data_IF_762506846111
#
_entry.id   IF_762506846111
#
_cell.length_a   1.000
_cell.length_b   1.000
_cell.length_c   1.000
_cell.angle_alpha   90.00
_cell.angle_beta   90.00
_cell.angle_gamma   90.00
#
_symmetry.space_group_name_H-M   'P 1'
#
loop_
_entity.id
_entity.type
_entity.pdbx_description
1 polymer ?
#
# COMPACT_ATOMS: atom_id res chain seq x y z
N UNK A 1 -15.00 -4.49 -14.44
CA UNK A 1 -13.58 -4.29 -13.15
C UNK A 1 -13.28 -3.30 -13.87
N UNK A 2 -12.00 -3.56 -15.32
CA UNK A 2 -10.81 -2.91 -15.62
C UNK A 2 -10.93 -1.56 -15.89
N UNK A 3 -11.86 -1.02 -16.22
CA UNK A 3 -12.17 0.45 -16.13
C UNK A 3 -12.18 1.50 -15.01
N UNK A 4 -12.81 0.10 -14.12
CA UNK A 4 -13.25 1.35 -12.80
C UNK A 4 -11.56 1.25 -11.69
N UNK A 5 -10.91 0.12 -12.41
CA UNK A 5 -9.03 -0.07 -11.60
C UNK A 5 -8.92 1.15 -12.31
N UNK A 6 -8.71 1.06 -13.43
CA UNK A 6 -7.89 2.20 -14.69
C UNK A 6 -8.10 3.80 -13.70
N UNK A 7 -9.84 3.78 -13.70
CA UNK A 7 -10.09 5.36 -12.97
C UNK A 7 -9.91 5.98 -11.99
N UNK A 8 -9.46 4.62 -10.64
CA UNK A 8 -8.89 4.72 -9.52
C UNK A 8 -7.77 4.90 -9.59
N UNK A 9 -6.95 4.57 -10.29
CA UNK A 9 -5.48 4.54 -10.85
C UNK A 9 -5.54 6.00 -10.98
N UNK A 10 -6.10 6.50 -12.40
CA UNK A 10 -6.18 7.64 -12.59
C UNK A 10 -6.18 9.36 -11.89
N UNK A 11 -7.27 8.76 -10.73
CA UNK A 11 -7.22 9.52 -10.15
C UNK A 11 -6.18 9.77 -8.70
N UNK A 12 -5.63 9.03 -8.32
CA UNK A 12 -4.41 8.47 -7.56
C UNK A 12 -3.42 9.10 -7.80
N UNK A 13 -3.25 9.06 -9.27
CA UNK A 13 -1.66 9.56 -10.34
C UNK A 13 -2.49 11.07 -10.10
N UNK A 14 -3.51 11.23 -10.48
CA UNK A 14 -3.63 12.77 -10.44
C UNK A 14 -3.23 13.58 -9.44
N UNK A 15 -3.65 12.87 -7.97
CA UNK A 15 -3.29 13.43 -6.73
C UNK A 15 -2.13 13.71 -6.58
N UNK A 16 -1.24 12.92 -6.77
CA UNK A 16 0.16 11.96 -6.60
C UNK A 16 0.65 13.87 -7.37
N UNK A 17 0.45 13.75 -8.46
CA UNK A 17 1.21 14.91 -9.87
C UNK A 17 1.01 16.35 -9.21
N UNK A 18 -0.06 16.34 -8.90
CA UNK A 18 -0.62 18.22 -8.31
C UNK A 18 -0.46 18.36 -7.05
N UNK A 19 -0.08 17.40 -6.42
CA UNK A 19 0.80 17.54 -4.69
C UNK A 19 1.91 17.24 -4.63
N UNK A 20 3.03 16.97 -5.18
CA UNK A 20 4.16 17.10 -5.12
C UNK A 20 4.90 18.13 -5.35
N UNK A 21 6.30 18.92 -4.98
CA UNK A 21 6.48 20.02 -5.62
C UNK A 21 7.38 19.87 -6.70
N UNK A 22 7.72 20.79 -7.17
CA UNK A 22 8.73 20.71 -8.91
C UNK A 22 10.05 20.18 -8.43
N UNK A 23 10.13 20.43 -6.81
CA UNK A 23 11.46 19.47 -6.32
C UNK A 23 11.67 17.93 -6.78
N UNK A 24 10.83 17.49 -6.80
CA UNK A 24 10.55 16.32 -7.23
C UNK A 24 10.83 16.38 -8.98
N UNK A 25 10.44 16.81 -9.90
CA UNK A 25 10.64 16.42 -11.19
C UNK A 25 11.72 15.68 -11.91
N UNK A 26 12.99 16.10 -10.56
CA UNK A 26 14.31 14.97 -10.82
C UNK A 26 14.35 14.13 -10.16
N UNK A 27 14.04 13.92 -9.04
CA UNK A 27 12.91 12.45 -8.53
C UNK A 27 12.05 11.49 -9.12
N UNK A 28 11.26 12.26 -9.96
CA UNK A 28 9.94 11.49 -9.92
C UNK A 28 10.15 10.80 -11.31
N UNK A 29 11.00 10.90 -12.33
CA UNK A 29 11.20 9.90 -13.38
C UNK A 29 11.45 8.62 -12.99
N UNK A 30 12.04 8.43 -11.99
CA UNK A 30 12.71 6.90 -11.49
C UNK A 30 11.69 7.32 -10.22
N UNK A 31 10.71 7.48 -9.98
CA UNK A 31 10.41 7.02 -8.59
C UNK A 31 8.57 7.13 -8.51
N UNK A 32 8.14 8.60 -9.57
CA UNK A 32 6.57 8.21 -9.67
C UNK A 32 6.20 7.13 -11.35
N UNK A 33 6.57 6.32 -11.69
CA UNK A 33 7.10 5.60 -12.62
C UNK A 33 5.18 5.61 -13.16
N UNK A 34 5.01 6.36 -14.27
CA UNK A 34 3.70 6.22 -14.61
C UNK A 34 3.14 5.03 -14.90
N UNK A 35 3.38 3.61 -14.31
CA UNK A 35 2.72 2.59 -14.24
C UNK A 35 2.45 1.68 -13.42
N UNK A 36 2.81 2.55 -11.98
CA UNK A 36 2.68 1.38 -10.99
C UNK A 36 1.39 1.44 -10.77
N UNK A 37 0.72 0.07 -9.92
CA UNK A 37 -0.27 -0.35 -9.81
C UNK A 37 -1.01 0.21 -8.80
N UNK A 38 -0.47 1.14 -7.53
CA UNK A 38 -0.78 1.93 -6.80
C UNK A 38 -1.87 1.06 -5.69
N UNK A 39 -1.47 0.17 -5.99
CA UNK A 39 -2.15 -1.01 -4.59
C UNK A 39 -2.70 -0.95 -3.81
N UNK A 40 -2.37 -0.06 -2.71
CA UNK A 40 -2.77 0.22 -1.72
C UNK A 40 -3.94 0.99 -1.85
N UNK A 41 -3.55 1.92 -2.03
CA UNK A 41 -4.73 2.98 -2.83
C UNK A 41 -5.78 2.15 -3.27
N UNK A 42 -5.52 1.23 -4.33
CA UNK A 42 -6.30 0.29 -5.00
C UNK A 42 -7.11 -0.07 -3.90
N UNK A 43 -6.79 -0.96 -3.20
CA UNK A 43 -7.03 -1.84 -2.04
C UNK A 43 -8.04 -0.89 -1.23
N UNK A 44 -7.34 0.20 -0.57
CA UNK A 44 -8.67 0.99 0.11
C UNK A 44 -9.79 1.40 -0.64
N UNK A 45 -9.79 1.74 -1.66
CA UNK A 45 -11.13 2.35 -2.67
C UNK A 45 -12.03 1.28 -2.99
N UNK A 46 -11.20 -0.18 -2.85
CA UNK A 46 -11.92 -1.28 -3.29
C UNK A 46 -12.97 -1.76 -2.49
N UNK A 47 -12.29 -1.51 -0.70
CA UNK A 47 -13.34 -1.50 0.57
C UNK A 47 -14.05 -0.75 0.61
N UNK A 48 -13.41 0.86 0.65
CA UNK A 48 -14.88 2.05 0.38
C UNK A 48 -15.88 1.52 -0.03
N UNK A 49 -15.84 1.36 -1.87
CA UNK A 49 -16.77 1.31 -2.78
C UNK A 49 -17.37 -0.51 -2.36
N UNK A 50 -16.87 -1.21 -1.64
CA UNK A 50 -17.11 -2.29 -0.99
C UNK A 50 -18.67 -2.24 0.36
N UNK A 51 -18.04 -0.88 1.35
CA UNK A 51 -18.84 -1.01 1.95
C UNK A 51 -19.56 -0.03 2.52
N UNK A 52 -18.97 1.28 0.95
CA UNK A 52 -20.19 2.30 0.95
C UNK A 52 -20.71 3.02 -0.35
N UNK A 53 -21.54 2.45 -1.15
CA UNK A 53 -21.22 2.59 -2.53
C UNK A 53 -21.28 4.04 -3.08
N UNK A 54 -21.75 4.96 -2.63
CA UNK A 54 -22.63 6.71 -2.45
C UNK A 54 -21.52 7.75 -2.02
N UNK A 55 -19.95 6.93 -1.41
CA UNK A 55 -19.37 8.45 -1.17
C UNK A 55 -18.70 8.21 -2.61
N UNK A 56 -18.54 9.63 -2.68
CA UNK A 56 -17.35 10.19 -3.56
C UNK A 56 -16.22 9.56 -3.72
N UNK A 57 -15.50 9.28 -5.30
CA UNK A 57 -13.83 8.98 -5.36
C UNK A 57 -13.31 9.93 -5.04
N UNK A 58 -13.91 11.59 -5.54
CA UNK A 58 -13.04 12.71 -4.96
C UNK A 58 -12.55 13.17 -3.23
N UNK A 59 -13.37 12.64 -2.49
CA UNK A 59 -13.48 12.86 -0.97
C UNK A 59 -12.32 11.92 -0.19
N UNK A 60 -12.21 10.67 -0.90
CA UNK A 60 -11.36 9.20 -0.81
C UNK A 60 -10.16 9.55 -1.39
N UNK A 61 -9.63 10.16 -2.44
CA UNK A 61 -8.57 9.64 -3.03
C UNK A 61 -7.13 10.43 -2.45
N UNK A 62 -7.36 11.38 -1.43
CA UNK A 62 -6.30 12.01 -0.48
C UNK A 62 -6.29 10.62 0.21
N UNK A 63 -7.16 10.07 1.11
CA UNK A 63 -6.22 9.04 1.25
C UNK A 63 -5.72 8.00 0.96
N UNK A 64 -6.20 7.28 -0.38
CA UNK A 64 -5.56 6.62 -1.63
C UNK A 64 -4.08 6.94 -1.59
N UNK A 65 -4.22 8.59 -2.00
CA UNK A 65 -2.81 9.13 -2.35
C UNK A 65 -1.57 8.77 -0.92
N UNK A 66 -2.33 9.53 -0.10
CA UNK A 66 -1.26 9.19 0.97
C UNK A 66 -0.62 8.02 1.60
N UNK A 67 -1.32 6.61 1.47
CA UNK A 67 -0.83 5.40 1.28
C UNK A 67 -0.15 5.27 0.14
N UNK A 68 0.09 5.39 -0.83
CA UNK A 68 1.10 5.88 -1.90
C UNK A 68 2.38 6.14 -1.76
N UNK A 69 1.77 7.49 -1.29
CA UNK A 69 3.00 8.37 -0.98
C UNK A 69 4.18 7.60 0.20
N UNK A 70 3.67 6.66 1.20
CA UNK A 70 3.95 6.04 2.39
C UNK A 70 5.14 4.96 1.61
N UNK A 71 4.03 4.32 0.57
CA UNK A 71 4.37 3.06 0.03
C UNK A 71 5.62 3.89 -1.00
N UNK A 72 5.64 4.76 -1.25
CA UNK A 72 7.09 5.00 -2.24
C UNK A 72 7.98 5.92 -1.53
N UNK A 73 8.10 6.35 -0.07
CA UNK A 73 8.81 6.81 0.80
C UNK A 73 10.11 4.93 1.33
N UNK A 74 8.89 4.29 1.68
CA UNK A 74 9.31 3.24 2.32
C UNK A 74 10.30 2.60 0.74
N UNK A 75 10.06 2.56 -0.67
CA UNK A 75 10.69 2.08 -1.58
C UNK A 75 12.67 3.15 -1.91
N UNK A 76 11.83 4.44 -1.39
CA UNK A 76 13.36 5.19 -1.76
C UNK A 76 14.08 4.94 -0.41
N UNK A 77 13.81 5.05 0.69
CA UNK A 77 14.93 4.68 1.90
C UNK A 77 15.37 3.23 1.13
N UNK A 78 14.54 1.60 1.34
CA UNK A 78 15.48 0.85 1.03
C UNK A 78 16.37 0.87 -0.65
N UNK A 79 15.90 1.26 -1.35
CA UNK A 79 16.77 1.84 -2.55
C UNK A 79 18.24 2.40 -1.89
N UNK A 80 18.11 3.33 -1.77
CA UNK A 80 19.25 4.38 -0.62
C UNK A 80 20.33 3.14 0.22
N UNK A 81 19.54 2.66 1.06
CA UNK A 81 20.26 1.80 1.68
C UNK A 81 21.08 0.40 1.06
N UNK A 82 20.32 0.12 0.25
CA UNK A 82 20.90 -0.78 -0.67
C UNK A 82 22.28 -0.44 -1.31
N UNK A 83 21.89 0.83 -2.15
CA UNK A 83 22.84 1.58 -2.68
C UNK A 83 24.07 1.71 -1.73
N UNK A 84 23.70 2.32 -0.50
CA UNK A 84 25.05 2.80 0.67
C UNK A 84 25.53 1.32 1.20
N UNK A 85 24.89 0.04 0.83
CA UNK A 85 25.64 -1.27 1.13
C UNK A 85 26.42 -1.82 -0.12
N UNK A 86 26.08 -1.39 -0.98
CA UNK A 86 26.79 -1.54 -2.46
C UNK A 86 28.15 -0.71 -3.10
N UNK A 87 27.66 0.96 -2.65
CA UNK A 87 28.82 1.25 -2.93
C UNK A 87 29.87 2.42 -1.75
N UNK A 88 29.00 2.13 -0.77
CA UNK A 88 29.98 2.88 0.54
C UNK A 88 29.30 4.34 0.65
N UNK A 89 28.71 4.79 -0.79
CA UNK A 89 28.46 6.58 -0.69
C UNK A 89 26.96 6.18 0.03
N UNK A 90 26.88 7.61 0.90
CA UNK A 90 25.56 8.32 1.55
C UNK A 90 24.72 8.59 0.44
N UNK A 91 23.50 8.28 -0.03
CA UNK A 91 22.15 8.49 -0.85
C UNK A 91 21.16 9.60 -0.41
N UNK A 92 22.49 10.57 0.01
CA UNK A 92 21.61 11.63 1.08
C UNK A 92 19.89 11.97 0.02
N UNK A 93 20.30 12.09 -1.40
CA UNK A 93 19.43 12.73 -2.33
C UNK A 93 17.79 11.98 -2.11
N UNK A 94 18.15 10.55 -1.79
CA UNK A 94 17.29 9.60 -1.93
C UNK A 94 16.41 9.16 -0.43
N UNK A 95 16.86 9.91 0.93
CA UNK A 95 16.56 10.10 1.85
C UNK A 95 16.15 10.93 2.01
N UNK A 96 16.28 12.48 1.74
CA UNK A 96 15.60 12.96 1.69
C UNK A 96 14.34 13.44 1.11
N UNK A 97 14.30 12.90 -0.02
CA UNK A 97 13.35 12.82 -1.13
C UNK A 97 11.95 11.77 0.12
N UNK A 98 12.48 10.50 0.26
CA UNK A 98 11.48 9.51 1.29
C UNK A 98 11.06 10.43 2.19
N UNK A 99 11.62 11.16 2.61
CA UNK A 99 10.93 12.06 3.91
C UNK A 99 9.82 13.24 3.72
N UNK A 100 10.21 13.80 2.28
CA UNK A 100 10.11 14.67 2.24
C UNK A 100 7.95 13.80 1.26
N UNK A 101 8.27 12.95 0.73
CA UNK A 101 7.02 11.81 0.97
C UNK A 101 6.72 11.76 1.75
N UNK A 102 6.88 11.48 3.02
CA UNK A 102 6.35 10.94 4.47
C UNK A 102 5.28 12.09 4.94
N UNK A 103 6.16 13.42 4.92
CA UNK A 103 5.60 14.59 5.26
C UNK A 103 4.56 15.24 4.36
N UNK A 104 4.16 14.60 2.92
CA UNK A 104 3.38 14.66 2.22
C UNK A 104 2.56 13.81 2.16
N UNK A 105 2.44 12.84 2.64
CA UNK A 105 1.56 11.96 2.88
C UNK A 105 0.65 12.17 4.03
N UNK A 106 0.98 12.74 5.31
CA UNK A 106 0.69 13.44 6.28
C UNK A 106 -0.06 14.39 6.28
N UNK A 107 0.20 15.48 4.75
CA UNK A 107 -0.55 16.51 4.69
C UNK A 107 -1.96 15.98 3.96
N UNK A 108 -1.41 15.29 2.84
CA UNK A 108 -2.93 14.35 2.25
C UNK A 108 -3.86 14.27 3.13
N UNK A 109 -2.85 12.83 4.01
CA UNK A 109 -4.20 12.50 5.04
C UNK A 109 -5.01 13.23 5.63
N UNK A 110 -4.72 14.55 5.95
CA UNK A 110 -5.66 15.71 6.54
C UNK A 110 -6.73 16.72 5.69
N UNK A 111 -6.40 16.45 4.50
CA UNK A 111 -6.96 17.14 3.32
C UNK A 111 -8.91 16.50 3.09
N UNK A 112 -9.12 15.52 3.80
CA UNK A 112 -10.61 15.19 2.95
C UNK A 112 -11.61 15.55 4.16
N UNK A 113 -12.50 15.71 3.65
CA UNK A 113 -14.12 16.73 4.50
C UNK A 113 -14.45 15.59 5.14
N UNK A 114 -14.40 15.70 6.46
CA UNK A 114 -14.58 15.04 7.49
C UNK A 114 -14.75 15.88 8.89
N UNK A 115 -15.46 15.41 9.62
CA UNK A 115 -15.42 15.69 10.88
C UNK A 115 -13.80 15.43 12.01
N UNK A 116 -13.20 16.61 12.54
CA UNK A 116 -11.94 16.11 12.84
C UNK A 116 -11.58 15.62 13.59
N UNK A 117 -12.76 14.58 13.99
CA UNK A 117 -11.79 13.57 14.99
C UNK A 117 -11.90 12.44 14.51
N UNK A 118 -12.58 12.42 13.03
CA UNK A 118 -12.42 11.46 12.19
C UNK A 118 -11.09 11.36 11.58
N UNK A 119 -10.66 12.71 10.94
CA UNK A 119 -9.23 13.18 10.63
C UNK A 119 -8.08 12.52 11.84
N UNK A 120 -8.40 12.84 12.66
CA UNK A 120 -7.37 12.23 13.73
C UNK A 120 -6.99 10.91 13.84
N UNK A 121 -8.23 10.41 13.68
CA UNK A 121 -8.38 8.56 14.01
C UNK A 121 -7.72 8.36 12.80
N UNK A 122 -7.88 8.83 11.61
CA UNK A 122 -7.53 8.25 10.26
C UNK A 122 -5.59 8.84 9.97
N UNK A 123 -5.34 9.87 10.29
CA UNK A 123 -3.98 10.01 10.54
C UNK A 123 -3.37 9.28 11.48
N UNK A 124 -3.93 9.31 12.79
CA UNK A 124 -2.69 7.86 13.72
C UNK A 124 -2.79 6.99 12.83
N UNK A 125 -3.67 6.39 12.31
CA UNK A 125 -3.77 4.92 12.00
C UNK A 125 -2.34 5.09 10.91
N UNK A 126 -2.62 5.75 9.99
CA UNK A 126 -1.32 6.17 9.20
C UNK A 126 0.04 6.16 9.21
N UNK A 127 0.07 6.98 10.65
CA UNK A 127 1.28 7.18 11.10
C UNK A 127 1.52 5.77 12.26
N UNK A 128 0.42 5.21 12.54
CA UNK A 128 1.14 3.64 12.88
C UNK A 128 1.53 2.93 12.28
N UNK A 129 1.39 2.86 11.23
CA UNK A 129 1.33 2.01 9.46
C UNK A 129 2.67 2.27 9.34
N UNK A 130 2.81 3.63 8.96
CA UNK A 130 4.47 4.15 8.53
C UNK A 130 5.34 3.45 9.38
N UNK A 131 5.59 3.78 10.54
CA UNK A 131 6.25 3.19 12.15
C UNK A 131 6.10 1.68 11.90
N UNK A 132 5.04 0.98 11.60
CA UNK A 132 5.25 -0.78 11.73
C UNK A 132 6.13 -1.35 10.27
N UNK A 133 5.68 -0.55 8.96
CA UNK A 133 6.67 -0.47 7.77
C UNK A 133 7.93 -0.51 7.92
N UNK A 134 8.62 0.58 8.47
CA UNK A 134 9.86 1.15 8.99
C UNK A 134 10.58 0.17 9.59
N UNK A 135 9.84 -0.29 11.06
CA UNK A 135 10.38 -1.84 11.61
C UNK A 135 10.31 -3.00 10.92
N UNK A 136 9.33 -3.50 9.79
CA UNK A 136 9.46 -4.01 9.08
C UNK A 136 10.50 -4.51 8.18
N UNK A 137 10.38 -3.27 7.14
CA UNK A 137 12.16 -3.01 6.86
C UNK A 137 13.09 -3.40 7.54
N UNK A 138 13.36 -2.43 8.46
CA UNK A 138 14.78 -3.07 9.16
C UNK A 138 14.66 -4.08 9.70
N UNK A 139 13.69 -5.26 9.86
CA UNK A 139 14.14 -6.94 10.23
C UNK A 139 14.56 -6.85 8.89
N UNK A 140 13.65 -6.93 7.61
CA UNK A 140 14.31 -7.60 6.09
C UNK A 140 15.68 -6.79 5.62
N UNK A 141 15.84 -5.50 6.39
CA UNK A 141 17.35 -5.52 6.21
C UNK A 141 18.75 -5.86 6.77
N UNK A 142 18.31 -7.09 7.81
CA UNK A 142 19.21 -7.47 8.63
C UNK A 142 19.47 -9.15 7.76
N UNK A 143 20.95 -9.35 7.71
CA UNK A 143 21.26 -10.10 6.61
C UNK A 143 20.94 -11.57 6.51
N UNK A 144 19.90 -12.22 7.51
CA UNK A 144 19.96 -13.17 8.34
C UNK A 144 18.31 -13.82 8.54
N UNK A 145 17.58 -13.46 8.03
CA UNK A 145 15.69 -13.65 7.68
C UNK A 145 15.73 -14.74 6.87
N UNK A 146 15.48 -15.77 7.18
CA UNK A 146 14.79 -17.08 6.56
C UNK A 146 13.13 -16.47 6.61
N UNK A 147 12.80 -15.91 5.12
CA UNK A 147 11.16 -15.96 4.89
C UNK A 147 10.19 -16.82 5.47
N UNK A 148 11.17 -17.78 5.48
CA UNK A 148 9.88 -18.99 6.37
C UNK A 148 9.85 -18.92 7.92
N UNK A 149 11.08 -18.42 8.61
CA UNK A 149 10.80 -18.55 9.85
C UNK A 149 9.94 -16.68 10.59
N UNK A 150 9.77 -16.21 9.49
CA UNK A 150 8.85 -14.71 10.00
C UNK A 150 8.29 -15.03 11.41
N UNK A 151 8.00 -14.32 12.08
CA UNK A 151 6.65 -14.55 12.33
C UNK A 151 5.46 -13.83 12.11
N UNK A 152 4.60 -13.83 12.83
CA UNK A 152 2.98 -13.78 12.08
C UNK A 152 3.50 -12.00 12.56
N UNK A 153 3.75 -11.41 13.66
CA UNK A 153 3.85 -10.06 14.22
C UNK A 153 4.50 -9.29 13.11
N UNK A 154 5.48 -10.20 12.74
CA UNK A 154 6.40 -9.22 11.44
C UNK A 154 5.93 -9.15 10.13
N UNK A 155 5.48 -10.21 9.40
CA UNK A 155 4.65 -10.51 8.33
C UNK A 155 3.60 -9.30 8.72
N UNK A 156 2.95 -9.16 9.97
CA UNK A 156 1.95 -7.81 9.86
C UNK A 156 2.44 -6.71 9.55
N UNK A 157 4.01 -6.20 10.78
CA UNK A 157 4.68 -5.00 10.47
C UNK A 157 5.08 -4.97 8.43
N UNK A 158 5.61 -5.96 8.31
CA UNK A 158 5.55 -5.60 6.85
C UNK A 158 4.33 -5.37 5.64
N UNK A 159 3.44 -5.80 5.97
CA UNK A 159 2.09 -5.51 5.40
C UNK A 159 1.27 -4.66 6.28
N UNK A 160 1.89 -4.14 7.26
CA UNK A 160 1.11 -3.02 7.67
C UNK A 160 0.36 -1.53 6.96
N UNK A 161 1.13 -1.22 5.97
CA UNK A 161 0.15 -0.10 4.90
C UNK A 161 -1.28 -0.68 4.21
N UNK A 162 -1.53 -1.96 4.02
CA UNK A 162 -1.93 -2.83 3.42
C UNK A 162 -3.61 -2.78 4.79
N UNK A 163 -3.19 -3.14 5.77
CA UNK A 163 -3.69 -3.22 6.85
C UNK A 163 -4.10 -1.70 7.30
N UNK A 164 -3.97 -0.53 7.22
CA UNK A 164 -4.24 0.28 7.47
C UNK A 164 -4.93 1.13 5.92
N UNK A 165 -4.59 0.70 4.80
CA UNK A 165 -6.14 0.54 3.96
C UNK A 165 -7.43 -0.38 4.19
N UNK A 166 -7.39 -1.25 4.79
CA UNK A 166 -8.59 -1.78 5.53
C UNK A 166 -9.02 -1.25 6.46
N UNK A 167 -8.26 -0.47 7.51
CA UNK A 167 -8.10 0.44 8.35
C UNK A 167 -9.20 1.47 8.45
N UNK A 168 -8.76 2.72 7.20
CA UNK A 168 -8.76 3.68 6.81
C UNK A 168 -10.58 3.56 6.45
N UNK A 169 -10.69 2.53 5.35
CA UNK A 169 -11.85 2.05 4.70
C UNK A 169 -13.44 1.80 5.87
N UNK A 170 -12.59 1.00 6.35
CA UNK A 170 -13.85 1.60 7.72
C UNK A 170 -13.79 2.00 8.98
N UNK A 171 -13.37 3.27 8.97
CA UNK A 171 -12.96 4.46 9.83
C UNK A 171 -13.83 5.55 9.03
N UNK A 172 -13.83 5.46 7.79
CA UNK A 172 -14.65 6.15 6.86
C UNK A 172 -16.05 5.69 6.71
N UNK A 173 -16.34 4.59 6.73
CA UNK A 173 -17.45 3.89 6.35
C UNK A 173 -18.23 3.56 7.41
N UNK A 174 -17.92 3.87 8.98
CA UNK A 174 -18.50 3.13 9.75
C UNK A 174 -18.53 1.28 10.54
N UNK A 175 -17.53 0.71 9.90
CA UNK A 175 -17.18 -0.36 10.50
C UNK A 175 -17.05 -0.65 11.36
N UNK A 176 -17.46 -2.21 12.34
CA UNK A 176 -17.29 -1.84 13.60
C UNK A 176 -15.70 -2.95 13.87
N UNK A 177 -15.48 -4.02 12.96
CA UNK A 177 -14.74 -4.47 12.70
C UNK A 177 -13.17 -4.06 12.16
N UNK A 178 -13.06 -2.51 12.58
CA UNK A 178 -12.05 -2.09 11.86
C UNK A 178 -10.31 -3.03 12.08
N UNK A 179 -10.30 -3.69 13.45
CA UNK A 179 -9.62 -3.84 13.80
C UNK A 179 -8.74 -5.57 13.58
N UNK A 180 -9.52 -6.34 13.04
CA UNK A 180 -9.86 -7.51 12.60
C UNK A 180 -9.32 -6.81 10.56
N UNK A 181 -9.83 -6.22 10.21
CA UNK A 181 -9.85 -6.16 8.76
C UNK A 181 -8.38 -5.50 9.14
N UNK A 182 -7.52 -4.94 9.59
CA UNK A 182 -6.38 -3.93 9.50
C UNK A 182 -5.34 -5.32 9.96
N UNK A 183 -5.61 -6.30 10.64
CA UNK A 183 -4.92 -7.22 11.17
C UNK A 183 -4.94 -8.19 9.72
N UNK A 184 -6.16 -8.40 9.02
CA UNK A 184 -5.93 -9.31 7.65
C UNK A 184 -5.73 -8.51 7.01
N UNK A 185 -5.89 -7.13 6.35
CA UNK A 185 -5.69 -6.61 5.26
C UNK A 185 -3.69 -6.79 5.50
N UNK A 186 -2.86 -6.98 6.88
CA UNK A 186 -1.73 -6.91 6.76
C UNK A 186 -1.11 -8.07 6.43
N UNK A 187 -1.69 -8.88 6.50
CA UNK A 187 -1.17 -10.18 6.11
C UNK A 187 -1.30 -10.40 4.76
N UNK A 188 -2.50 -9.74 4.09
CA UNK A 188 -3.08 -9.99 2.40
C UNK A 188 -2.13 -9.23 1.96
N UNK A 189 -1.42 -7.69 2.62
CA UNK A 189 -0.55 -6.97 1.75
C UNK A 189 0.94 -7.93 1.81
N UNK A 190 1.39 -8.70 2.73
CA UNK A 190 2.43 -9.26 3.25
C UNK A 190 2.27 -10.68 2.06
N UNK A 191 1.42 -10.88 1.66
CA UNK A 191 1.04 -12.20 1.04
C UNK A 191 1.42 -11.92 -0.31
N UNK A 192 1.16 -10.76 -1.07
CA UNK A 192 0.95 -10.01 -2.10
C UNK A 192 2.08 -9.39 -2.43
N UNK A 193 3.35 -8.99 -1.31
CA UNK A 193 4.39 -8.72 -1.18
C UNK A 193 5.23 -10.09 -1.60
N UNK A 194 5.38 -11.02 -0.98
CA UNK A 194 6.26 -12.04 -1.17
C UNK A 194 6.00 -12.98 -2.34
N UNK A 195 4.72 -12.77 -3.17
CA UNK A 195 4.57 -13.24 -4.38
C UNK A 195 4.63 -12.80 -5.60
N UNK A 196 5.64 -11.27 -5.55
CA UNK A 196 5.88 -10.49 -6.30
C UNK A 196 7.13 -10.88 -7.17
N UNK A 197 7.57 -10.51 -8.36
CA UNK A 197 8.14 -11.70 -8.93
C UNK A 197 9.66 -10.81 -8.24
N UNK A 198 9.86 -9.89 -8.01
CA UNK A 198 11.17 -9.22 -7.47
C UNK A 198 11.10 -9.33 -6.03
N UNK A 199 10.67 -9.93 -5.12
CA UNK A 199 10.50 -10.01 -3.94
C UNK A 199 11.69 -11.02 -3.18
N UNK A 200 12.43 -10.47 -2.62
CA UNK A 200 13.38 -11.09 -1.77
C UNK A 200 12.85 -12.56 -0.70
N UNK A 201 11.67 -12.17 -0.64
CA UNK A 201 10.73 -13.33 0.24
C UNK A 201 10.31 -14.12 -0.95
N UNK A 202 10.53 -14.05 -2.60
CA UNK A 202 9.73 -15.06 -2.77
C UNK A 202 10.45 -16.34 -2.79
N UNK A 203 9.87 -17.35 -2.41
CA UNK A 203 10.50 -18.78 -1.97
C UNK A 203 10.77 -19.96 -3.43
N UNK A 204 9.66 -19.65 -3.88
CA UNK A 204 9.02 -20.76 -5.15
C UNK A 204 8.47 -20.09 -6.67
N UNK A 205 9.36 -20.94 -7.12
CA UNK A 205 9.52 -20.46 -8.61
C UNK A 205 8.38 -21.27 -9.63
N UNK A 206 7.84 -22.11 -8.89
CA UNK A 206 6.61 -22.55 -9.61
C UNK A 206 5.21 -22.23 -9.34
N UNK A 207 5.54 -21.22 -10.11
CA UNK A 207 3.28 -20.39 -10.18
C UNK A 207 2.73 -21.84 -9.99
N UNK A 208 1.97 -21.84 -8.67
CA UNK A 208 1.15 -22.66 -8.56
C UNK A 208 0.02 -21.76 -8.24
N UNK A 209 -0.97 -22.13 -9.32
CA UNK A 209 -1.93 -21.66 -10.36
C UNK A 209 -3.06 -21.24 -10.02
N UNK A 210 -3.89 -22.07 -8.73
CA UNK A 210 -5.06 -22.76 -8.74
C UNK A 210 -6.23 -21.87 -7.73
N UNK A 211 -5.75 -20.91 -7.20
CA UNK A 211 -6.45 -19.86 -6.24
C UNK A 211 -5.82 -18.55 -6.16
N UNK A 212 -5.60 -17.36 -7.39
CA UNK A 212 -5.05 -16.21 -6.66
C UNK A 212 -5.90 -15.61 -5.77
N UNK A 213 -7.70 -16.16 -5.72
CA UNK A 213 -8.50 -14.89 -4.58
C UNK A 213 -8.33 -15.77 -3.43
N UNK A 214 -7.88 -16.95 -2.77
CA UNK A 214 -7.64 -17.49 -2.03
C UNK A 214 -6.79 -16.71 -1.07
N UNK A 215 -6.08 -15.64 -1.07
CA UNK A 215 -5.16 -14.54 0.00
C UNK A 215 -6.42 -13.74 0.46
N UNK A 216 -7.43 -13.71 -0.38
CA UNK A 216 -8.41 -12.47 -0.16
C UNK A 216 -9.63 -12.74 1.07
N UNK A 217 -9.77 -14.54 0.92
CA UNK A 217 -10.77 -14.91 1.86
C UNK A 217 -10.11 -14.49 2.98
N UNK A 218 -9.27 -14.56 4.11
CA UNK A 218 -9.20 -14.21 5.37
C UNK A 218 -9.84 -12.76 5.67
N UNK A 219 -9.20 -11.88 4.97
CA UNK A 219 -9.73 -10.54 4.55
C UNK A 219 -11.08 -10.43 4.45
N UNK A 220 -11.96 -11.17 3.88
CA UNK A 220 -13.68 -11.02 3.75
C UNK A 220 -14.43 -11.31 4.87
N UNK A 221 -13.81 -12.59 5.70
CA UNK A 221 -14.49 -12.55 6.72
C UNK A 221 -14.61 -11.73 8.00
N UNK A 222 -13.98 -11.08 7.51
CA UNK A 222 -13.66 -9.35 8.79
C UNK A 222 -14.53 -8.57 8.17
N UNK A 223 -15.21 -8.14 6.50
CA UNK A 223 -16.26 -7.60 6.36
C UNK A 223 -17.29 -7.85 6.24
N UNK A 224 -18.20 -6.59 6.85
CA UNK A 224 -19.56 -6.81 6.52
C UNK A 224 -20.30 -7.77 5.67
N UNK A 225 -21.24 -9.01 6.07
CA UNK A 225 -21.98 -10.13 5.24
C UNK A 225 -22.04 -9.66 3.84
N UNK A 226 -22.94 -8.12 3.93
CA UNK A 226 -23.78 -7.70 2.54
C UNK A 226 -22.30 -6.94 1.40
N UNK A 227 -21.76 -6.97 2.28
CA UNK A 227 -20.14 -6.11 1.39
C UNK A 227 -19.28 -6.82 0.56
N UNK A 228 -19.50 -8.45 1.13
CA UNK A 228 -18.24 -9.22 0.84
C UNK A 228 -18.06 -9.72 -0.51
N UNK A 229 -19.20 -10.09 -1.17
CA UNK A 229 -19.37 -10.27 -2.61
C UNK A 229 -18.93 -9.01 -3.06
N UNK A 230 -18.69 -7.84 -2.91
CA UNK A 230 -18.40 -6.76 -3.70
C UNK A 230 -17.09 -6.55 -3.46
N UNK A 231 -16.91 -6.92 -2.52
CA UNK A 231 -15.07 -6.86 -2.01
C UNK A 231 -14.15 -7.52 -2.52
N UNK A 232 -14.70 -8.87 -2.76
CA UNK A 232 -13.90 -9.95 -3.13
C UNK A 232 -13.86 -9.54 -5.06
N UNK A 233 -14.77 -9.19 -5.83
CA UNK A 233 -14.93 -9.12 -7.08
C UNK A 233 -13.86 -7.78 -6.79
N UNK A 234 -14.26 -6.71 -6.73
CA UNK A 234 -12.84 -5.63 -6.59
C UNK A 234 -11.88 -6.38 -5.90
N UNK A 235 -11.14 -6.50 -5.55
CA UNK A 235 -9.87 -7.14 -4.72
C UNK A 235 -9.23 -8.30 -5.49
N UNK A 236 -10.43 -8.79 -6.06
CA UNK A 236 -9.67 -10.16 -7.02
C UNK A 236 -9.19 -9.35 -8.52
N UNK A 237 -9.79 -8.40 -8.99
CA UNK A 237 -9.44 -7.75 -10.17
C UNK A 237 -8.37 -6.09 -9.92
N UNK A 238 -8.24 -6.44 -8.99
CA UNK A 238 -6.82 -5.59 -8.49
C UNK A 238 -5.72 -6.52 -7.67
N UNK A 239 -5.78 -7.43 -7.59
CA UNK A 239 -4.99 -8.39 -7.60
C UNK A 239 -4.07 -8.80 -8.59
N UNK A 240 -5.29 -9.36 -9.50
CA UNK A 240 -5.08 -9.63 -11.16
C UNK A 240 -4.29 -8.44 -11.36
N UNK A 241 -4.78 -7.48 -11.77
CA UNK A 241 -4.24 -6.05 -12.39
C UNK A 241 -2.41 -6.00 -11.68
N UNK A 242 -2.53 -6.26 -10.37
CA UNK A 242 -1.67 -5.95 -9.77
C UNK A 242 -0.25 -7.59 -10.01
N UNK A 243 -0.69 -8.52 -9.79
CA UNK A 243 0.13 -9.34 -10.11
C UNK A 243 0.89 -9.80 -11.85
N UNK A 244 -0.37 -9.60 -12.40
CA UNK A 244 0.19 -9.61 -14.07
C UNK A 244 0.83 -8.35 -14.89
N UNK A 245 1.10 -8.14 -14.16
CA UNK A 245 2.16 -6.59 -14.36
C UNK A 245 3.20 -7.20 -14.61
N UNK A 246 3.80 -7.12 -15.64
CA UNK A 246 5.39 -7.28 -16.00
C UNK A 246 6.25 -6.86 -14.99
N UNK A 247 6.93 -6.57 -14.43
CA UNK A 247 8.26 -5.71 -13.56
C UNK A 247 8.58 -4.65 -14.73
N UNK A 248 8.38 -3.36 -14.13
CA UNK A 248 9.18 -2.35 -15.10
C UNK A 248 10.08 -2.88 -14.70
N UNK A 249 10.74 -2.96 -16.17
CA UNK A 249 12.20 -3.94 -16.03
C UNK A 249 13.34 -3.30 -14.90
N UNK A 250 14.29 -4.32 -14.12
CA UNK A 250 15.26 -4.05 -13.09
C UNK A 250 16.75 -3.00 -13.72
N UNK A 251 16.52 -2.10 -13.59
CA UNK A 251 17.62 -1.32 -14.01
C UNK A 251 18.70 -1.85 -13.47
N UNK A 252 19.53 -2.28 -13.79
CA UNK A 252 21.12 -3.13 -13.11
C UNK A 252 21.90 -1.97 -12.53
#
# INVERSE_FOLDING_TARGET
MRRTIARRRAAIESALRTRLPDAFDRVTEESLESNRSRFRGQVFLALVDGFDSDRSLEDVVPLAASLELVSLQTRLHRRALERFRRSGTLPTEGVLAGDLLESKAFELATEFDAEPALVERCFGALVEATRSVQEGQSLLAASEIDPEALDPADERRIGALTGCAAELAALLTGVDSRRELARRGSRFGFYVRRHRPESRLSTDRTRDSTDRSRPIDPLLEACPPAARASVREQLSAVLETHLDREPADPIA
#
